data_IF_066818775900
#
_entry.id   IF_066818775900
#
_cell.length_a   1.000
_cell.length_b   1.000
_cell.length_c   1.000
_cell.angle_alpha   90.00
_cell.angle_beta   90.00
_cell.angle_gamma   90.00
#
_symmetry.space_group_name_H-M   'P 1'
#
loop_
_entity.id
_entity.type
_entity.pdbx_description
1 polymer ?
#
# COMPACT_ATOMS: atom_id res chain seq x y z
N UNK A 1 34.29 12.02 -5.88
CA UNK A 1 33.75 11.97 -6.25
C UNK A 1 32.66 10.63 -6.22
N UNK A 2 32.90 9.90 -5.21
CA UNK A 2 32.62 8.87 -5.06
C UNK A 2 31.36 8.97 -4.21
N UNK A 3 31.11 9.99 -2.85
CA UNK A 3 30.00 9.99 -2.07
C UNK A 3 29.19 10.38 -2.59
N UNK A 4 28.55 11.23 -4.15
CA UNK A 4 27.19 11.10 -4.75
C UNK A 4 26.71 9.94 -5.40
N UNK A 5 27.20 9.31 -4.94
CA UNK A 5 26.64 7.58 -5.77
C UNK A 5 25.95 7.22 -4.37
N UNK A 6 26.59 7.08 -3.48
CA UNK A 6 25.97 6.24 -2.06
C UNK A 6 24.75 7.43 -1.62
N UNK A 7 24.83 8.62 -1.55
CA UNK A 7 23.77 9.39 -1.44
C UNK A 7 22.55 9.55 -2.08
N UNK A 8 22.90 9.21 -3.55
CA UNK A 8 21.66 8.73 -4.31
C UNK A 8 20.68 7.41 -4.01
N UNK A 9 21.63 6.47 -3.82
CA UNK A 9 21.20 4.94 -3.74
C UNK A 9 20.64 5.28 -2.50
N UNK A 10 21.12 6.45 -0.86
CA UNK A 10 20.16 6.09 0.60
C UNK A 10 19.44 7.47 0.28
N UNK A 11 19.09 8.30 -0.58
CA UNK A 11 18.23 9.34 -0.67
C UNK A 11 16.73 8.79 -1.12
N UNK A 12 16.46 7.59 -1.29
CA UNK A 12 15.26 6.93 -1.19
C UNK A 12 14.39 6.76 0.47
N UNK A 13 15.35 6.86 1.53
CA UNK A 13 15.02 5.79 2.43
C UNK A 13 15.12 7.33 4.12
N UNK A 14 15.43 8.21 3.56
CA UNK A 14 15.27 9.31 4.27
C UNK A 14 13.99 9.48 4.14
N UNK A 15 12.86 9.12 4.74
CA UNK A 15 12.20 9.84 4.38
C UNK A 15 11.33 9.71 6.06
N UNK A 16 12.13 10.88 6.68
CA UNK A 16 11.34 11.66 8.02
C UNK A 16 10.32 12.25 7.20
N UNK A 17 9.06 11.77 7.06
CA UNK A 17 7.58 11.76 7.18
C UNK A 17 7.16 13.53 7.57
N UNK A 18 7.12 14.08 6.66
CA UNK A 18 7.11 15.58 7.21
C UNK A 18 5.47 15.32 7.54
N UNK A 19 5.31 15.97 8.83
CA UNK A 19 3.64 16.31 9.15
C UNK A 19 2.82 16.45 8.03
N UNK A 20 2.56 15.40 6.77
CA UNK A 20 1.38 16.18 5.98
C UNK A 20 -0.10 16.63 6.38
N UNK A 21 -0.85 17.46 6.02
CA UNK A 21 -1.76 17.75 6.19
C UNK A 21 -2.85 16.73 5.99
N UNK A 22 -2.69 16.43 4.96
CA UNK A 22 -3.81 15.22 4.36
C UNK A 22 -2.75 13.66 3.96
N UNK A 23 -3.83 12.77 3.90
CA UNK A 23 -3.14 11.39 3.82
C UNK A 23 -2.72 11.79 2.35
N UNK A 24 -3.45 12.25 1.05
CA UNK A 24 -3.48 12.06 0.30
C UNK A 24 -2.06 12.84 -0.48
N UNK A 25 -1.89 14.08 -0.06
CA UNK A 25 -0.04 14.27 -0.10
C UNK A 25 0.82 13.37 0.24
N UNK A 26 0.48 12.52 1.49
CA UNK A 26 1.37 11.56 2.07
C UNK A 26 1.41 10.34 1.10
N UNK A 27 1.03 10.03 0.68
CA UNK A 27 0.39 8.28 -0.14
C UNK A 27 1.38 9.01 -1.15
N UNK A 28 1.45 10.62 -1.77
CA UNK A 28 2.14 10.90 -3.16
C UNK A 28 3.50 10.67 -3.15
N UNK A 29 3.94 11.17 -1.47
CA UNK A 29 5.28 11.89 -1.57
C UNK A 29 5.94 9.82 -1.47
N UNK A 30 5.34 8.86 -0.43
CA UNK A 30 6.44 8.05 0.16
C UNK A 30 5.48 6.42 -1.32
N UNK A 31 4.89 7.04 -1.80
CA UNK A 31 4.10 5.26 -2.95
C UNK A 31 5.01 4.95 -3.95
N UNK A 32 6.13 5.98 -4.65
CA UNK A 32 7.16 5.90 -5.53
C UNK A 32 7.92 5.09 -5.01
N UNK A 33 8.67 4.97 -3.74
CA UNK A 33 8.98 4.26 -3.16
C UNK A 33 8.85 3.00 -2.23
N UNK A 34 7.92 2.43 -2.24
CA UNK A 34 7.49 1.72 -2.28
C UNK A 34 6.52 0.46 -3.10
N UNK A 35 6.20 1.46 -4.02
CA UNK A 35 5.33 0.43 -4.87
C UNK A 35 5.86 -0.30 -5.63
N UNK A 36 7.47 -0.75 -5.88
CA UNK A 36 8.14 -2.21 -6.48
C UNK A 36 7.86 -3.41 -5.98
N UNK A 37 7.39 -3.62 -3.99
CA UNK A 37 7.41 -4.25 -3.29
C UNK A 37 5.60 -4.67 -3.29
N UNK A 38 5.05 -4.42 -3.64
CA UNK A 38 3.66 -4.52 -3.52
C UNK A 38 3.22 -5.78 -4.35
N UNK A 39 2.23 -7.05 -4.59
CA UNK A 39 1.30 -7.53 -5.38
C UNK A 39 0.57 -7.01 -6.35
N UNK A 40 0.66 -7.25 -7.67
CA UNK A 40 0.28 -6.32 -8.57
C UNK A 40 -0.73 -6.85 -9.54
N UNK A 41 -1.31 -8.31 -9.38
CA UNK A 41 -2.65 -9.09 -9.66
C UNK A 41 -3.74 -9.35 -8.77
N UNK A 42 -4.83 -8.82 -9.08
CA UNK A 42 -5.84 -8.26 -8.40
C UNK A 42 -6.77 -9.55 -8.91
N UNK A 43 -6.44 -10.33 -9.94
CA UNK A 43 -7.30 -11.47 -10.31
C UNK A 43 -7.15 -13.22 -9.78
N UNK A 44 -5.86 -12.97 -9.13
CA UNK A 44 -5.43 -13.86 -8.35
C UNK A 44 -6.35 -13.99 -6.91
N UNK A 45 -6.67 -15.71 -6.75
CA UNK A 45 -7.69 -15.90 -6.24
C UNK A 45 -7.02 -15.85 -4.45
N UNK A 46 -5.70 -16.05 -4.79
CA UNK A 46 -5.26 -15.93 -3.59
C UNK A 46 -4.23 -14.73 -3.29
N UNK A 47 -4.59 -13.72 -3.89
CA UNK A 47 -4.28 -12.18 -3.18
C UNK A 47 -4.66 -11.91 -1.97
N UNK A 48 -4.65 -10.82 -1.33
CA UNK A 48 -4.06 -10.93 0.02
C UNK A 48 -5.85 -9.71 0.03
N UNK A 49 -5.89 -9.07 -1.02
CA UNK A 49 -7.57 -8.49 -1.18
C UNK A 49 -8.54 -9.53 -0.87
N UNK A 50 -8.83 -10.81 -1.44
CA UNK A 50 -9.38 -11.57 -0.84
C UNK A 50 -9.66 -12.28 0.45
N UNK A 51 -8.13 -12.44 1.45
CA UNK A 51 -8.01 -13.43 2.41
C UNK A 51 -8.07 -12.40 3.39
N UNK A 52 -8.21 -10.69 3.49
CA UNK A 52 -7.74 -10.20 4.79
C UNK A 52 -9.17 -9.23 4.93
N UNK A 53 -9.51 -8.81 6.03
CA UNK A 53 -10.09 -7.50 6.50
C UNK A 53 -9.38 -6.69 6.48
N UNK A 54 -10.33 -5.78 5.48
CA UNK A 54 -9.65 -4.17 5.49
C UNK A 54 -10.47 -3.25 5.64
N UNK A 55 -9.38 -2.46 6.76
CA UNK A 55 -10.21 -1.38 7.55
C UNK A 55 -9.25 0.03 6.53
N UNK A 56 -10.93 0.53 6.13
CA UNK A 56 -10.52 1.97 5.33
C UNK A 56 -10.10 2.98 5.99
N UNK A 57 -9.05 3.59 5.86
CA UNK A 57 -7.96 4.34 6.73
C UNK A 57 -8.85 5.95 5.74
N UNK A 58 -8.78 7.29 7.07
CA UNK A 58 -9.08 8.49 6.63
C UNK A 58 -8.29 9.51 7.38
N UNK A 59 -8.50 10.83 6.52
CA UNK A 59 -7.57 11.91 7.38
C UNK A 59 -8.72 12.77 7.77
N UNK A 60 -10.21 12.80 7.29
CA UNK A 60 -11.05 13.57 7.84
C UNK A 60 -11.07 13.59 9.83
N UNK A 61 -11.18 15.14 9.93
CA UNK A 61 -11.10 15.01 11.77
C UNK A 61 -12.34 13.95 12.35
N UNK A 62 -12.19 13.78 13.35
CA UNK A 62 -13.58 13.23 14.33
C UNK A 62 -14.01 11.91 13.82
N UNK A 63 -13.36 11.71 12.44
CA UNK A 63 -13.77 9.99 11.90
C UNK A 63 -13.23 9.05 13.01
N UNK A 64 -14.19 8.87 14.06
CA UNK A 64 -14.03 7.68 14.83
C UNK A 64 -14.82 6.36 14.70
N UNK A 65 -15.22 5.97 13.55
CA UNK A 65 -15.90 5.13 13.12
C UNK A 65 -15.15 3.80 12.29
N UNK A 66 -14.35 2.85 12.87
CA UNK A 66 -13.98 1.95 11.90
C UNK A 66 -14.69 1.16 11.16
N UNK A 67 -14.40 1.20 9.77
CA UNK A 67 -15.42 0.10 8.78
C UNK A 67 -14.38 -0.59 8.22
N UNK A 68 -14.35 -1.77 8.28
CA UNK A 68 -14.34 -2.95 8.00
C UNK A 68 -14.94 -3.45 6.65
N UNK A 69 -14.10 -4.08 5.62
CA UNK A 69 -14.31 -4.02 4.33
C UNK A 69 -13.43 -5.37 3.84
N UNK A 70 -14.65 -6.32 3.45
CA UNK A 70 -14.63 -7.70 3.51
C UNK A 70 -14.86 -8.14 1.77
N UNK A 71 -13.53 -8.26 0.97
CA UNK A 71 -13.77 -8.16 -0.41
C UNK A 71 -14.18 -9.82 -0.84
N UNK A 72 -15.45 -10.20 -1.55
CA UNK A 72 -15.50 -11.70 -1.65
C UNK A 72 -15.33 -11.97 -3.14
N UNK A 73 -15.33 -13.21 -3.25
CA UNK A 73 -14.87 -13.55 -4.53
C UNK A 73 -16.25 -13.51 -5.58
N UNK A 74 -17.46 -13.30 -5.02
CA UNK A 74 -18.62 -12.94 -5.76
C UNK A 74 -18.62 -11.68 -6.39
N UNK A 75 -17.66 -10.97 -5.78
CA UNK A 75 -17.58 -9.47 -6.16
C UNK A 75 -18.66 -8.57 -5.61
N UNK A 76 -18.86 -9.25 -4.80
CA UNK A 76 -19.29 -7.69 -3.17
C UNK A 76 -18.27 -8.05 -2.00
N UNK A 77 -18.69 -6.42 -1.58
CA UNK A 77 -17.83 -5.84 -0.58
C UNK A 77 -18.51 -5.80 0.77
N UNK A 78 -18.08 -6.37 1.99
CA UNK A 78 -19.20 -6.23 2.97
C UNK A 78 -18.65 -5.45 3.57
N UNK A 79 -19.48 -4.50 4.01
CA UNK A 79 -19.04 -3.21 4.99
C UNK A 79 -19.83 -3.11 6.06
N UNK A 80 -18.74 -3.40 6.99
CA UNK A 80 -19.27 -3.32 8.51
C UNK A 80 -19.09 -2.49 9.18
N UNK A 81 -19.88 -1.93 10.15
CA UNK A 81 -19.38 -0.49 11.19
C UNK A 81 -20.57 -0.31 11.74
N UNK A 82 -19.79 -0.22 13.50
CA UNK A 82 -21.13 -0.19 14.48
C UNK A 82 -21.68 -1.10 14.52
N UNK A 83 -21.47 -2.43 14.08
CA UNK A 83 -22.35 -3.47 14.08
C UNK A 83 -23.73 -3.41 13.27
N UNK A 84 -23.74 -2.13 12.24
CA UNK A 84 -24.45 -1.68 11.04
C UNK A 84 -23.39 -2.66 9.95
N UNK A 85 -24.52 -3.40 8.85
CA UNK A 85 -24.00 -4.21 7.61
C UNK A 85 -23.89 -3.32 6.52
N UNK A 86 -23.35 -3.10 5.36
CA UNK A 86 -23.48 -2.27 4.10
C UNK A 86 -23.11 -3.25 3.26
N UNK A 87 -23.03 -3.27 2.00
CA UNK A 87 -22.90 -4.15 0.76
C UNK A 87 -22.60 -2.79 -0.47
N UNK A 88 -21.54 -3.59 -1.04
CA UNK A 88 -21.06 -2.38 -2.30
C UNK A 88 -21.19 -3.66 -2.97
N UNK A 89 -20.63 -2.96 -4.66
CA UNK A 89 -20.57 -4.52 -5.44
C UNK A 89 -19.06 -3.96 -6.61
N UNK A 90 -18.28 -4.82 -6.44
CA UNK A 90 -16.68 -4.60 -7.29
C UNK A 90 -17.06 -5.57 -8.36
N UNK A 91 -15.73 -4.92 -9.38
CA UNK A 91 -15.40 -5.79 -10.41
C UNK A 91 -14.17 -5.45 -11.04
N UNK A 92 -13.21 -6.77 -11.11
CA UNK A 92 -12.05 -6.96 -11.22
C UNK A 92 -12.14 -6.64 -12.71
N UNK A 93 -11.10 -5.84 -13.60
CA UNK A 93 -11.36 -5.68 -14.95
C UNK A 93 -9.77 -6.19 -15.47
N UNK A 94 -8.65 -5.42 -14.38
CA UNK A 94 -7.43 -6.62 -14.94
C UNK A 94 -6.66 -6.73 -14.08
N UNK A 95 -5.53 -7.13 -14.34
CA UNK A 95 -4.81 -7.29 -12.92
C UNK A 95 -4.57 -5.86 -12.07
N UNK A 96 -4.47 -5.15 -12.43
CA UNK A 96 -4.62 -3.80 -11.36
C UNK A 96 -5.69 -2.61 -11.60
N UNK A 97 -6.48 -3.02 -11.94
CA UNK A 97 -8.10 -2.61 -12.64
C UNK A 97 -8.94 -2.89 -11.79
N UNK A 98 -10.15 -2.40 -10.86
CA UNK A 98 -11.01 -2.35 -10.48
C UNK A 98 -11.98 -1.47 -10.33
N UNK A 99 -13.40 -1.72 -10.43
CA UNK A 99 -14.25 -0.79 -10.91
C UNK A 99 -15.04 -1.23 -9.10
N UNK A 100 -15.43 0.05 -8.20
CA UNK A 100 -16.14 -0.11 -6.94
C UNK A 100 -17.25 1.00 -7.22
N UNK A 101 -18.24 0.54 -6.16
CA UNK A 101 -19.31 1.47 -6.46
C UNK A 101 -20.59 0.35 -5.58
N UNK A 102 -21.53 1.34 -5.20
CA UNK A 102 -23.11 0.60 -4.92
C UNK A 102 -23.81 -0.44 -5.46
N UNK A 103 -23.70 -0.10 -6.70
CA UNK A 103 -23.89 -1.36 -8.17
C UNK A 103 -22.56 -1.12 -8.91
N UNK A 104 -22.40 -2.10 -9.71
CA UNK A 104 -21.32 -2.34 -10.92
C UNK A 104 -22.06 -0.93 -12.20
N UNK A 105 -23.26 -0.63 -11.96
CA UNK A 105 -23.56 0.22 -13.32
C UNK A 105 -24.49 1.57 -12.87
N UNK A 106 -24.08 2.20 -11.39
CA UNK A 106 -24.69 2.84 -10.77
C UNK A 106 -23.84 3.30 -9.62
N UNK A 107 -23.28 4.52 -9.59
CA UNK A 107 -22.32 4.77 -8.56
C UNK A 107 -21.04 4.31 -8.35
N UNK A 108 -20.25 3.76 -9.57
CA UNK A 108 -19.32 3.31 -9.71
C UNK A 108 -18.17 3.75 -10.31
N UNK A 109 -17.05 3.78 -9.34
CA UNK A 109 -15.78 4.70 -10.12
C UNK A 109 -14.46 3.45 -9.85
N UNK A 110 -13.94 3.69 -11.39
CA UNK A 110 -12.89 3.01 -11.87
C UNK A 110 -11.73 3.30 -10.74
N UNK A 111 -11.01 2.36 -9.94
CA UNK A 111 -9.63 2.32 -9.41
C UNK A 111 -8.12 1.65 -10.13
N UNK A 112 -7.28 1.69 -10.00
CA UNK A 112 -6.17 1.69 -10.09
C UNK A 112 -5.23 0.82 -8.74
N UNK A 113 -4.85 -0.39 -9.06
CA UNK A 113 -3.69 -0.80 -7.62
C UNK A 113 -2.73 0.23 -8.04
N UNK A 114 -2.44 0.21 -6.52
CA UNK A 114 -1.51 1.32 -6.78
C UNK A 114 -0.21 0.36 -5.90
N UNK A 115 -0.40 -0.26 -4.80
CA UNK A 115 0.44 -1.18 -3.94
C UNK A 115 -0.50 -2.03 -2.82
N UNK A 116 -0.54 -3.28 -2.95
CA UNK A 116 -0.52 -4.24 -2.30
C UNK A 116 0.12 -5.05 -1.65
N UNK A 117 -0.01 -5.75 -0.14
CA UNK A 117 0.65 -6.59 0.37
C UNK A 117 -0.49 -7.20 1.41
N UNK A 118 0.02 -8.40 2.47
CA UNK A 118 -0.58 -8.32 3.48
C UNK A 118 -1.43 -7.68 4.40
N UNK A 119 -0.89 -6.55 4.59
CA UNK A 119 -0.74 -5.27 5.74
C UNK A 119 -1.50 -4.12 4.91
N UNK A 120 -1.37 -3.53 3.99
CA UNK A 120 -1.96 -2.54 3.28
C UNK A 120 -2.39 -2.85 1.92
N UNK A 121 -3.40 -2.18 1.42
CA UNK A 121 -3.82 -2.01 0.07
C UNK A 121 -4.45 -0.66 0.13
N UNK A 122 -3.81 0.12 -1.24
CA UNK A 122 -3.86 0.99 -1.84
C UNK A 122 -4.23 1.28 -3.20
N UNK A 123 -5.67 1.77 -3.33
CA UNK A 123 -6.23 2.08 -4.89
C UNK A 123 -6.22 3.84 -5.13
N UNK A 124 -5.57 4.11 -6.06
CA UNK A 124 -5.62 5.24 -7.08
C UNK A 124 -7.20 5.64 -7.56
N UNK A 125 -8.36 6.80 -7.32
CA UNK A 125 -9.24 6.70 -8.55
C UNK A 125 -8.85 7.18 -9.61
N UNK A 126 -9.00 6.65 -10.70
CA UNK A 126 -9.13 6.84 -12.24
C UNK A 126 -10.06 8.07 -12.56
N UNK A 127 -9.81 8.92 -13.13
CA UNK A 127 -10.25 10.48 -13.92
C UNK A 127 -9.63 11.44 -13.62
N UNK A 128 -10.41 12.64 -14.05
CA UNK A 128 -9.76 14.00 -14.18
C UNK A 128 -9.63 14.57 -12.46
N UNK A 129 -8.49 14.71 -12.16
CA UNK A 129 -8.38 15.42 -10.80
C UNK A 129 -9.52 16.20 -10.21
N UNK A 130 -9.79 17.18 -10.82
CA UNK A 130 -10.26 18.53 -10.50
C UNK A 130 -11.87 17.69 -10.08
N UNK A 131 -12.48 16.97 -10.73
CA UNK A 131 -13.87 16.36 -10.15
C UNK A 131 -13.62 14.79 -9.01
N UNK A 132 -12.41 14.62 -8.65
CA UNK A 132 -12.07 13.11 -7.86
C UNK A 132 -11.91 14.08 -6.48
N UNK A 133 -12.75 13.53 -5.84
CA UNK A 133 -13.27 13.64 -4.63
C UNK A 133 -12.43 13.39 -3.48
N UNK A 134 -12.05 11.99 -3.61
CA UNK A 134 -11.24 11.16 -3.10
C UNK A 134 -10.41 10.46 -3.67
N UNK A 135 -8.83 10.99 -4.06
CA UNK A 135 -7.91 10.47 -5.15
C UNK A 135 -7.25 8.86 -4.68
N UNK A 136 -7.07 8.52 -3.53
CA UNK A 136 -6.79 7.52 -2.82
C UNK A 136 -7.65 6.48 -1.99
N UNK A 137 -8.19 5.19 -2.37
CA UNK A 137 -8.38 4.55 -1.39
C UNK A 137 -7.67 3.69 -0.11
N UNK A 138 -7.01 4.03 1.06
CA UNK A 138 -5.89 3.45 1.80
C UNK A 138 -6.77 2.55 3.06
N UNK A 139 -6.50 1.19 2.48
CA UNK A 139 -6.82 0.27 3.39
C UNK A 139 -5.48 -0.40 4.47
N UNK A 140 -6.16 -0.44 5.56
CA UNK A 140 -4.83 -1.31 6.38
C UNK A 140 -5.66 -3.27 7.23
N UNK A 141 -5.10 -3.61 7.15
CA UNK A 141 -5.24 -5.23 7.52
C UNK A 141 -6.37 -4.52 9.16
N UNK A 142 -7.39 -4.91 9.57
CA UNK A 142 -7.83 -4.97 10.67
C UNK A 142 -7.28 -4.84 11.88
N UNK A 143 -6.07 -5.82 12.29
CA UNK A 143 -5.07 -5.40 13.47
C UNK A 143 -4.19 -4.20 13.18
N UNK A 144 -3.86 -3.59 11.99
CA UNK A 144 -3.27 -2.22 11.78
C UNK A 144 -4.70 -0.73 11.91
N UNK A 145 -5.58 -1.12 11.04
CA UNK A 145 -6.36 -0.18 10.94
C UNK A 145 -7.21 -0.15 12.19
N UNK A 146 -7.49 -0.60 12.80
CA UNK A 146 -8.62 -1.00 14.37
C UNK A 146 -7.82 -0.02 15.35
N UNK A 147 -6.21 -0.41 15.18
CA UNK A 147 -5.26 0.33 16.55
C UNK A 147 -4.38 2.06 16.17
N UNK A 148 -4.22 2.18 14.62
CA UNK A 148 -3.55 3.08 14.17
C UNK A 148 -4.23 3.95 13.58
N UNK A 149 -4.26 4.80 13.64
CA UNK A 149 -4.69 6.09 12.79
C UNK A 149 -4.10 6.32 11.59
N UNK A 150 -4.01 7.16 10.80
CA UNK A 150 -3.70 6.64 9.43
C UNK A 150 -2.17 7.27 8.73
N UNK A 151 -2.02 8.44 9.31
CA UNK A 151 -0.22 8.55 9.41
C UNK A 151 0.79 7.74 9.93
N UNK A 152 0.09 7.08 11.14
CA UNK A 152 0.76 5.91 11.87
C UNK A 152 0.61 4.84 11.48
N UNK A 153 -0.50 4.41 10.71
CA UNK A 153 -0.42 3.52 9.54
C UNK A 153 0.60 3.33 8.39
N UNK A 154 0.66 4.44 7.61
CA UNK A 154 1.62 4.94 6.50
C UNK A 154 3.04 5.15 7.50
N UNK A 155 3.65 5.32 8.36
CA UNK A 155 4.84 4.96 8.72
C UNK A 155 5.33 3.64 9.28
N UNK A 156 4.41 2.98 9.66
CA UNK A 156 4.59 1.71 9.89
C UNK A 156 5.03 1.03 7.99
N UNK A 157 3.86 1.57 7.09
CA UNK A 157 4.29 0.84 5.82
C UNK A 157 5.73 1.14 5.39
N UNK A 158 6.27 2.25 5.29
CA UNK A 158 7.06 2.85 5.52
C UNK A 158 8.51 2.15 6.17
N UNK A 159 8.62 2.06 7.21
CA UNK A 159 9.21 1.30 8.15
C UNK A 159 9.08 0.02 7.99
N UNK A 160 8.53 -0.99 7.25
CA UNK A 160 8.19 -2.39 6.55
C UNK A 160 9.26 -2.38 5.76
N UNK A 161 9.07 -1.11 4.65
CA UNK A 161 10.01 -1.65 3.51
C UNK A 161 11.26 -0.81 3.68
N UNK A 162 10.97 0.03 4.44
CA UNK A 162 12.93 0.88 4.70
C UNK A 162 13.79 -0.22 5.47
N UNK A 163 13.01 -1.15 6.51
CA UNK A 163 14.17 -1.77 7.11
C UNK A 163 14.10 -3.33 6.41
N UNK A 164 13.95 -3.78 5.42
CA UNK A 164 13.76 -5.02 4.52
C UNK A 164 15.00 -4.57 3.41
N UNK A 165 15.47 -3.44 3.14
CA UNK A 165 16.13 -4.09 2.33
C UNK A 165 17.48 -3.82 2.78
N UNK A 166 17.41 -5.18 3.24
CA UNK A 166 18.87 -5.85 4.18
C UNK A 166 19.76 -6.12 2.71
N UNK A 167 21.02 -4.95 2.49
CA UNK A 167 21.89 -4.34 1.84
C UNK A 167 22.96 -5.71 0.70
N UNK A 168 22.06 -6.59 0.31
CA UNK A 168 22.45 -7.92 -0.34
C UNK A 168 23.74 -7.05 -1.36
N UNK A 169 24.20 -6.44 -1.77
CA UNK A 169 25.13 -6.07 -2.11
C UNK A 169 26.36 -5.86 -1.31
N UNK A 170 26.22 -5.53 -0.24
CA UNK A 170 27.16 -5.98 1.05
C UNK A 170 27.62 -6.91 1.47
N UNK A 171 26.45 -7.82 1.69
CA UNK A 171 27.02 -9.53 1.52
C UNK A 171 27.67 -10.20 0.35
N UNK A 172 27.19 -9.81 -1.01
CA UNK A 172 27.78 -10.03 -2.24
C UNK A 172 29.55 -9.47 -1.92
N UNK A 173 29.79 -7.99 -1.60
CA UNK A 173 30.81 -7.84 -1.71
C UNK A 173 31.76 -8.88 -0.56
N UNK A 174 31.04 -9.07 0.70
CA UNK A 174 32.05 -9.46 1.47
C UNK A 174 32.51 -10.96 1.03
N UNK A 175 31.21 -11.77 0.69
CA UNK A 175 31.46 -12.87 0.04
C UNK A 175 32.60 -12.90 -1.09
N UNK A 176 32.78 -11.90 -1.88
CA UNK A 176 33.72 -11.76 -2.89
C UNK A 176 34.99 -11.67 -2.64
N UNK A 177 34.97 -10.91 -1.35
CA UNK A 177 36.59 -10.61 -0.45
C UNK A 177 36.97 -12.19 -0.16
N UNK A 178 35.96 -12.87 0.82
CA UNK A 178 36.52 -13.92 1.46
C UNK A 178 36.80 -15.06 -0.11
N UNK A 179 36.42 -15.48 -0.74
CA UNK A 179 36.78 -15.81 -1.92
C UNK A 179 37.79 -15.69 -2.17
N UNK A 180 38.11 -14.27 -3.07
CA UNK A 180 39.27 -13.69 -3.08
C UNK A 180 40.56 -14.26 -2.31
N UNK A 181 40.34 -13.50 -0.92
CA UNK A 181 41.09 -14.37 -0.29
C UNK A 181 41.47 -15.77 0.04
N UNK A 182 40.55 -16.73 -0.37
CA UNK A 182 40.97 -18.08 -0.03
C UNK A 182 41.50 -18.38 -1.43
N UNK A 183 41.34 -17.84 -2.61
CA UNK A 183 42.16 -18.14 -3.52
C UNK A 183 43.53 -17.30 -3.35
N UNK A 184 43.90 -16.41 -3.06
CA UNK A 184 45.12 -15.74 -2.92
C UNK A 184 46.06 -16.75 -1.83
N UNK A 185 45.88 -17.16 -0.87
CA UNK A 185 46.06 -18.60 -0.08
C UNK A 185 46.35 -19.56 -0.43
N UNK A 186 45.67 -19.68 -1.33
CA UNK A 186 45.82 -21.42 -2.06
C UNK A 186 46.64 -21.55 -3.26
#
# INVERSE_FOLDING_TARGET
MEDRLLDKIAQPFNINLPEHETMEQAIDEFLPAVRGFGDKDLRDEDAPLFKVDWVSMTDKPGATKVSLHTFLPSGEIRISHDGAMDGMAYKVLTANRIIIGQSIHRDAFLYELQFMDNDFLIFKQHGNEANIKKKYLFFCREAIGTRLVWNEALEKMVDKYRNNQFPWVFVLVILAIVVGVMLYFR
#
